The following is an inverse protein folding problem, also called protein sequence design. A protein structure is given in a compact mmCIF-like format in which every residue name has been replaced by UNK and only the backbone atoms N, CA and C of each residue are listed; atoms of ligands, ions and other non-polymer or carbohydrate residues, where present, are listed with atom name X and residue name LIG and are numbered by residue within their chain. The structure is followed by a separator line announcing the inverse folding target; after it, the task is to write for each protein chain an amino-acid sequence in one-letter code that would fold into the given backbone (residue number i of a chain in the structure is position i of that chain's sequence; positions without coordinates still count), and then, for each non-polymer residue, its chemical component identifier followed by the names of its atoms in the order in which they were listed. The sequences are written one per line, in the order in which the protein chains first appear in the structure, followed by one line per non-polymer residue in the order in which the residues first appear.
data_IF_269501573594
#
_entry.id   IF_269501573594
#
_cell.length_a   1.000
_cell.length_b   1.000
_cell.length_c   1.000
_cell.angle_alpha   90.00
_cell.angle_beta   90.00
_cell.angle_gamma   90.00
#
_symmetry.space_group_name_H-M   'P 1'
#
loop_
_entity.id
_entity.type
_entity.pdbx_description
1 polymer ?
#
# COMPACT_ATOMS: atom_id res chain seq x y z
N UNK A 1 -2.50 7.58 24.86
CA UNK A 1 -3.39 8.46 24.19
C UNK A 1 -3.72 7.20 23.06
N UNK A 2 -4.85 6.92 22.90
CA UNK A 2 -5.16 5.86 21.61
C UNK A 2 -5.23 6.87 20.65
N UNK A 3 -4.30 6.21 19.23
CA UNK A 3 -4.08 6.51 17.76
C UNK A 3 -5.33 6.77 16.95
N UNK A 4 -5.99 7.79 16.97
CA UNK A 4 -7.05 8.19 15.94
C UNK A 4 -6.43 7.26 14.17
N UNK A 5 -7.05 6.64 13.40
CA UNK A 5 -6.77 6.36 12.24
C UNK A 5 -7.11 7.95 11.24
N UNK A 6 -7.61 8.88 11.65
CA UNK A 6 -7.38 10.08 10.90
C UNK A 6 -6.16 11.33 11.32
N UNK A 7 -5.15 10.31 12.64
CA UNK A 7 -4.28 11.44 12.80
C UNK A 7 -2.74 10.92 11.99
N UNK A 8 -3.21 9.35 11.54
CA UNK A 8 -2.11 8.80 11.08
C UNK A 8 -1.41 9.51 9.42
N UNK A 9 -0.48 9.39 9.51
CA UNK A 9 -0.07 9.36 7.82
C UNK A 9 0.36 8.40 7.19
N UNK A 10 0.02 8.65 5.73
CA UNK A 10 0.15 7.98 4.57
C UNK A 10 0.77 8.12 3.30
N UNK A 11 1.16 7.22 2.53
CA UNK A 11 1.29 7.61 0.77
C UNK A 11 0.48 6.48 0.03
N UNK A 12 0.30 7.01 -1.13
CA UNK A 12 0.14 5.86 -1.73
C UNK A 12 0.10 5.75 -3.24
N UNK A 13 0.99 4.41 -3.80
CA UNK A 13 1.52 4.06 -5.19
C UNK A 13 0.34 3.64 -5.73
N UNK A 14 0.03 3.65 -6.68
CA UNK A 14 -1.07 3.48 -7.67
C UNK A 14 -0.52 3.22 -9.40
N UNK A 15 -0.37 1.60 -9.64
CA UNK A 15 0.13 1.47 -10.91
C UNK A 15 -1.05 1.50 -12.01
N UNK A 16 -0.93 1.87 -13.10
CA UNK A 16 -1.56 2.25 -14.37
C UNK A 16 -0.97 1.71 -15.31
N UNK A 17 -2.18 2.06 -17.00
CA UNK A 17 -1.48 2.01 -18.05
C UNK A 17 -2.67 2.66 -18.74
N UNK A 18 -2.53 2.83 -20.04
CA UNK A 18 -4.14 3.39 -20.98
C UNK A 18 -3.10 4.83 -21.24
N UNK A 19 -2.65 5.10 -20.77
CA UNK A 19 -1.98 7.14 -20.74
C UNK A 19 -0.08 6.95 -20.72
N UNK A 20 0.08 7.64 -21.34
CA UNK A 20 2.04 7.86 -21.07
C UNK A 20 2.17 8.38 -19.60
N UNK A 21 3.56 8.25 -19.03
CA UNK A 21 3.53 9.13 -17.94
C UNK A 21 3.98 10.75 -17.89
N UNK A 22 4.45 10.97 -19.17
CA UNK A 22 4.21 12.53 -19.31
C UNK A 22 2.13 13.12 -19.50
N UNK A 23 1.62 12.36 -19.97
CA UNK A 23 0.09 12.75 -20.28
C UNK A 23 -0.55 12.62 -18.67
N UNK A 24 -0.37 11.63 -17.86
CA UNK A 24 -0.49 11.49 -16.51
C UNK A 24 0.02 12.86 -15.67
N UNK A 25 0.74 13.27 -15.91
CA UNK A 25 1.81 14.25 -15.25
C UNK A 25 0.56 15.56 -15.74
N UNK A 26 0.98 15.90 -17.03
CA UNK A 26 0.05 16.94 -17.44
C UNK A 26 -1.77 16.99 -16.85
N UNK A 27 -1.95 15.75 -16.72
CA UNK A 27 -3.38 15.85 -15.91
C UNK A 27 -3.27 16.22 -14.61
N UNK A 28 -2.34 15.65 -13.86
CA UNK A 28 -2.05 15.70 -12.19
C UNK A 28 -1.99 17.70 -12.31
N UNK A 29 -1.06 18.10 -13.14
CA UNK A 29 -0.61 19.64 -13.06
C UNK A 29 -1.85 20.46 -13.28
N UNK A 30 -2.94 19.93 -14.36
CA UNK A 30 -3.97 20.82 -14.66
C UNK A 30 -4.87 20.56 -13.47
N UNK A 31 -5.30 20.00 -12.73
CA UNK A 31 -5.91 19.82 -11.40
C UNK A 31 -5.18 20.91 -10.35
N UNK A 32 -4.09 20.55 -10.15
CA UNK A 32 -3.17 21.19 -9.17
C UNK A 32 -2.73 22.84 -9.44
N UNK A 33 -2.97 22.79 -10.69
CA UNK A 33 -3.02 24.52 -10.92
C UNK A 33 -1.58 24.81 -11.39
N UNK A 34 -0.39 23.59 -11.60
CA UNK A 34 1.03 23.92 -11.68
C UNK A 34 1.70 22.97 -12.95
N UNK A 35 2.28 23.27 -13.62
CA UNK A 35 3.09 22.44 -14.75
C UNK A 35 3.93 21.37 -13.68
N UNK A 36 3.76 20.57 -14.76
CA UNK A 36 5.03 19.23 -14.36
C UNK A 36 6.19 19.82 -14.81
N UNK A 37 6.87 19.38 -13.98
CA UNK A 37 8.52 19.12 -14.27
C UNK A 37 8.90 17.39 -14.24
N UNK A 38 9.64 17.89 -15.51
CA UNK A 38 10.68 16.14 -15.65
C UNK A 38 11.77 16.13 -15.02
N UNK A 39 12.20 15.68 -13.99
CA UNK A 39 13.14 15.09 -13.34
C UNK A 39 14.28 14.13 -13.84
N UNK A 40 13.67 13.15 -14.34
CA UNK A 40 14.61 12.84 -15.21
C UNK A 40 14.75 10.88 -14.39
N UNK A 41 16.01 10.79 -14.45
CA UNK A 41 16.46 9.61 -13.83
C UNK A 41 16.28 8.44 -14.27
N UNK A 42 16.49 7.02 -13.83
CA UNK A 42 16.16 5.81 -14.37
C UNK A 42 14.62 5.03 -14.67
N UNK A 43 13.89 6.14 -13.59
CA UNK A 43 12.58 6.05 -13.47
C UNK A 43 11.70 7.09 -14.16
N UNK A 44 12.26 7.61 -15.04
CA UNK A 44 11.99 8.81 -15.74
C UNK A 44 10.69 9.60 -15.17
N UNK A 45 11.00 9.78 -14.36
CA UNK A 45 10.13 11.07 -13.23
C UNK A 45 10.00 12.02 -13.69
N UNK A 46 8.47 12.63 -13.40
CA UNK A 46 7.63 13.61 -13.52
C UNK A 46 6.92 14.34 -12.31
N UNK A 47 7.59 14.93 -11.90
CA UNK A 47 6.77 15.61 -10.45
C UNK A 47 5.91 16.75 -10.83
N UNK A 48 4.47 17.18 -9.85
CA UNK A 48 3.91 18.25 -9.67
C UNK A 48 3.98 19.07 -8.54
N UNK A 49 4.33 20.11 -8.35
CA UNK A 49 4.29 20.80 -6.66
C UNK A 49 2.43 20.85 -6.50
N UNK A 50 2.14 20.54 -5.14
CA UNK A 50 0.49 21.54 -4.97
C UNK A 50 1.10 22.36 -4.08
N UNK A 51 -0.03 23.05 -3.67
CA UNK A 51 -0.05 24.52 -2.98
C UNK A 51 1.25 24.15 -1.68
N UNK A 52 1.07 23.24 -0.96
CA UNK A 52 2.10 23.09 0.04
C UNK A 52 3.51 22.64 -0.28
N UNK A 53 3.45 22.69 -1.81
CA UNK A 53 5.30 22.44 -2.21
C UNK A 53 5.55 21.22 -2.26
N UNK A 54 4.60 20.05 -1.63
CA UNK A 54 4.65 18.86 -1.85
C UNK A 54 4.91 18.19 -3.06
N UNK A 55 5.75 17.22 -3.45
CA UNK A 55 5.72 16.70 -4.60
C UNK A 55 4.31 15.26 -4.79
N UNK A 56 3.84 15.27 -6.33
CA UNK A 56 2.87 14.65 -6.93
C UNK A 56 3.81 14.02 -7.72
N UNK A 57 3.98 12.74 -8.26
CA UNK A 57 4.84 12.02 -8.93
C UNK A 57 4.49 10.93 -9.97
N UNK A 58 5.00 10.88 -11.25
CA UNK A 58 4.88 10.30 -12.13
C UNK A 58 5.91 9.10 -12.28
N UNK A 59 6.16 7.98 -12.61
CA UNK A 59 7.44 7.58 -12.62
C UNK A 59 6.64 5.81 -13.10
N UNK A 60 7.95 5.67 -13.50
CA UNK A 60 8.22 4.35 -14.77
C UNK A 60 8.43 3.20 -13.49
N UNK A 61 7.61 2.31 -13.90
CA UNK A 61 7.02 0.68 -13.39
C UNK A 61 7.33 -0.10 -14.18
N UNK A 62 8.70 -1.43 -13.57
CA UNK A 62 8.73 -2.00 -14.82
C UNK A 62 7.73 -3.50 -15.08
N UNK A 63 7.47 -3.49 -13.47
CA UNK A 63 6.59 -4.57 -13.72
C UNK A 63 4.96 -4.70 -14.21
N UNK A 64 5.13 -3.27 -14.56
CA UNK A 64 3.40 -3.22 -15.35
C UNK A 64 3.47 -3.55 -16.53
N UNK A 65 2.58 -4.18 -17.13
CA UNK A 65 2.17 -4.60 -18.55
C UNK A 65 1.69 -3.49 -19.47
N UNK A 66 2.32 -2.60 -20.08
CA UNK A 66 1.97 -1.78 -20.58
C UNK A 66 0.89 -2.11 -22.08
N UNK A 67 -0.46 -1.57 -22.03
CA UNK A 67 -1.25 -1.24 -22.90
C UNK A 67 -1.70 0.00 -23.32
N UNK A 68 -2.40 -0.09 -24.36
CA UNK A 68 -3.41 1.28 -24.95
C UNK A 68 -4.54 1.05 -24.44
N UNK A 69 -5.28 2.30 -23.97
CA UNK A 69 -6.94 2.75 -23.61
C UNK A 69 -7.56 1.29 -24.72
N UNK A 70 -7.37 1.23 -25.81
CA UNK A 70 -8.34 0.27 -26.30
C UNK A 70 -8.02 -1.26 -26.36
N UNK A 71 -6.82 -1.30 -25.69
CA UNK A 71 -6.14 -2.86 -25.80
C UNK A 71 -5.40 -2.70 -26.76
N UNK A 72 -4.24 -3.97 -26.49
CA UNK A 72 -3.52 -3.49 -28.03
C UNK A 72 -2.03 -3.29 -27.00
N UNK A 73 -0.86 -4.21 -27.14
CA UNK A 73 0.81 -3.37 -26.56
C UNK A 73 1.12 -1.98 -26.65
N UNK A 74 1.51 -1.82 -25.73
CA UNK A 74 2.26 0.05 -26.08
C UNK A 74 3.64 -0.25 -25.31
N UNK A 75 4.49 0.83 -25.52
CA UNK A 75 5.39 1.05 -25.17
C UNK A 75 5.76 1.52 -23.83
N UNK A 76 6.88 1.55 -23.13
CA UNK A 76 7.14 1.91 -21.60
C UNK A 76 6.76 2.77 -21.15
N UNK A 77 6.35 4.09 -22.08
CA UNK A 77 6.10 5.17 -21.57
C UNK A 77 4.34 4.77 -21.04
N UNK A 78 3.97 3.81 -21.37
CA UNK A 78 2.75 3.60 -20.71
C UNK A 78 2.94 2.81 -19.50
N UNK A 79 4.03 2.63 -19.32
CA UNK A 79 4.30 1.76 -17.50
C UNK A 79 4.28 2.67 -16.60
N UNK A 80 2.63 3.18 -15.79
CA UNK A 80 2.59 4.64 -14.70
C UNK A 80 2.41 3.78 -13.72
N UNK A 81 3.31 4.49 -12.71
CA UNK A 81 3.16 4.71 -11.18
C UNK A 81 3.13 5.83 -10.58
N UNK A 82 1.74 6.10 -10.49
CA UNK A 82 1.47 7.32 -9.99
C UNK A 82 1.42 7.18 -8.40
N UNK A 83 2.33 8.40 -7.81
CA UNK A 83 2.56 8.16 -6.17
C UNK A 83 2.94 9.18 -5.71
N UNK A 84 1.59 9.07 -4.63
CA UNK A 84 1.37 10.66 -3.51
C UNK A 84 2.90 11.06 -2.96
N UNK A 85 2.79 12.47 -2.33
CA UNK A 85 3.29 12.80 -1.28
C UNK A 85 3.10 11.77 0.05
N UNK A 86 3.68 12.68 1.18
CA UNK A 86 2.84 12.18 2.38
C UNK A 86 1.91 13.07 3.24
N UNK A 87 0.59 12.16 3.15
CA UNK A 87 -0.31 12.53 2.74
C UNK A 87 -1.25 12.66 4.15
N UNK A 88 -2.13 13.49 4.87
CA UNK A 88 -3.25 13.24 5.58
C UNK A 88 -4.25 12.48 5.44
N UNK A 89 -5.58 12.49 6.35
CA UNK A 89 -6.65 12.08 6.43
C UNK A 89 -7.18 12.88 5.27
N UNK A 90 -7.10 14.17 5.19
CA UNK A 90 -7.99 15.30 4.48
C UNK A 90 -7.53 14.80 3.07
N UNK A 91 -6.44 14.26 2.93
CA UNK A 91 -5.97 14.46 1.48
C UNK A 91 -6.54 13.30 0.41
N UNK A 92 -7.22 12.85 1.28
CA UNK A 92 -7.60 11.62 0.40
C UNK A 92 -9.21 12.37 -0.45
N UNK A 93 -9.91 13.02 -0.20
CA UNK A 93 -10.66 13.63 -1.53
C UNK A 93 -9.65 14.22 -2.84
N UNK A 94 -8.73 14.70 -2.56
CA UNK A 94 -7.52 15.08 -3.54
C UNK A 94 -7.27 13.65 -4.25
N UNK A 95 -6.88 12.52 -3.53
CA UNK A 95 -6.36 11.45 -4.39
C UNK A 95 -7.70 11.04 -5.44
N UNK A 96 -8.58 10.98 -4.64
CA UNK A 96 -9.75 10.74 -5.38
C UNK A 96 -10.51 11.57 -6.77
N UNK A 97 -9.84 12.66 -6.94
CA UNK A 97 -10.31 13.14 -7.81
C UNK A 97 -9.13 13.29 -8.74
N UNK A 98 -7.70 13.44 -8.35
CA UNK A 98 -7.01 12.90 -9.57
C UNK A 98 -6.56 11.65 -9.93
N UNK A 99 -7.48 10.96 -9.39
CA UNK A 99 -8.15 9.50 -10.13
C UNK A 99 -8.81 9.22 -10.77
N UNK A 100 -10.15 10.32 -10.54
CA UNK A 100 -11.35 10.04 -11.63
C UNK A 100 -10.52 11.17 -12.69
N UNK A 101 -9.73 12.28 -12.30
CA UNK A 101 -9.33 12.82 -13.83
C UNK A 101 -7.95 11.86 -14.44
N UNK A 102 -7.56 10.96 -14.18
CA UNK A 102 -6.41 10.20 -14.46
C UNK A 102 -7.29 9.21 -15.57
N UNK A 103 -8.70 8.76 -14.68
CA UNK A 103 -9.63 7.68 -15.51
C UNK A 103 -10.13 8.38 -16.84
N UNK A 104 -10.54 9.74 -16.72
CA UNK A 104 -11.18 10.42 -17.79
C UNK A 104 -10.01 10.77 -19.05
N UNK A 105 -8.49 10.72 -18.30
CA UNK A 105 -7.65 10.93 -19.26
C UNK A 105 -7.33 9.22 -20.59
N UNK A 106 -7.93 8.31 -19.89
CA UNK A 106 -7.68 7.10 -20.39
C UNK A 106 -6.79 6.27 -19.50
N UNK A 107 -6.46 6.70 -18.20
CA UNK A 107 -5.69 5.71 -17.36
C UNK A 107 -6.63 4.14 -17.20
N UNK A 108 -5.94 3.33 -17.16
CA UNK A 108 -6.77 1.90 -16.48
C UNK A 108 -5.82 1.16 -16.00
N UNK A 109 -6.23 0.35 -15.00
CA UNK A 109 -5.84 -1.04 -14.36
C UNK A 109 -5.40 -1.78 -15.32
N UNK A 110 -3.91 -2.25 -14.96
CA UNK A 110 -3.10 -3.27 -15.96
C UNK A 110 -3.71 -4.56 -15.03
N UNK A 111 -3.27 -5.79 -16.32
CA UNK A 111 -3.94 -7.14 -15.53
C UNK A 111 -2.66 -7.28 -14.43
N UNK A 112 -1.44 -7.13 -13.99
CA UNK A 112 -0.77 -7.26 -12.74
C UNK A 112 -0.57 -6.19 -12.21
N UNK A 113 -1.13 -4.99 -12.01
CA UNK A 113 -0.70 -3.58 -11.84
C UNK A 113 -1.46 -3.76 -10.45
N UNK A 114 -0.81 -3.18 -9.56
CA UNK A 114 -1.36 -2.87 -7.93
C UNK A 114 -1.32 -2.00 -7.28
N UNK A 115 -1.84 -1.78 -6.22
CA UNK A 115 -1.72 -0.52 -5.13
C UNK A 115 -1.39 -0.81 -3.90
N UNK A 116 -0.38 -0.17 -3.44
CA UNK A 116 0.58 0.24 -2.36
C UNK A 116 0.21 0.75 -1.17
N UNK A 117 -0.28 1.03 -0.10
CA UNK A 117 -0.53 2.44 0.57
C UNK A 117 0.53 1.74 1.96
N UNK A 118 1.58 3.01 2.09
CA UNK A 118 2.38 3.13 3.19
C UNK A 118 1.63 3.84 4.23
N UNK A 119 1.55 3.27 5.44
CA UNK A 119 1.30 3.91 6.65
C UNK A 119 2.85 4.54 7.59
N UNK A 120 2.77 5.18 8.11
CA UNK A 120 3.87 5.92 9.08
C UNK A 120 4.37 4.97 10.20
N UNK A 121 5.66 4.14 10.00
CA UNK A 121 5.92 3.74 11.07
C UNK A 121 6.25 3.83 12.25
N UNK A 122 6.81 5.55 12.36
CA UNK A 122 7.65 5.96 13.60
C UNK A 122 6.67 6.12 14.52
N UNK A 123 5.62 5.66 14.86
CA UNK A 123 4.78 5.53 16.06
C UNK A 123 5.02 3.49 16.79
N UNK A 124 5.40 3.24 15.94
CA UNK A 124 5.29 1.75 15.94
C UNK A 124 6.46 1.67 16.92
N UNK A 125 6.08 0.27 17.68
CA UNK A 125 7.42 -0.29 18.62
C UNK A 125 7.66 -1.90 18.13
N UNK A 126 8.45 -2.69 18.35
CA UNK A 126 8.50 -4.12 18.53
C UNK A 126 7.00 -5.08 18.65
N UNK A 127 6.40 -4.58 19.41
CA UNK A 127 5.05 -5.12 20.33
C UNK A 127 4.03 -4.78 19.23
N UNK A 128 3.76 -3.41 18.43
CA UNK A 128 2.90 -2.94 17.55
C UNK A 128 2.67 -3.57 16.05
N UNK A 129 4.37 -3.96 15.74
CA UNK A 129 4.94 -4.55 14.68
C UNK A 129 4.20 -5.95 14.61
N UNK A 130 4.49 -6.78 15.77
CA UNK A 130 3.91 -8.07 16.33
C UNK A 130 2.44 -8.39 16.19
N UNK A 131 1.41 -6.65 16.87
CA UNK A 131 0.13 -7.32 16.95
C UNK A 131 -0.16 -6.66 15.43
N UNK A 132 0.71 -5.98 14.23
CA UNK A 132 -0.34 -5.55 12.56
C UNK A 132 0.13 -6.61 12.25
N UNK A 133 1.16 -8.02 12.46
CA UNK A 133 1.37 -8.65 11.88
C UNK A 133 0.56 -10.04 12.65
N UNK A 134 0.22 -10.17 13.33
CA UNK A 134 -0.61 -11.14 14.01
C UNK A 134 -2.21 -10.84 13.70
N UNK A 135 -2.73 -9.37 13.43
CA UNK A 135 -4.00 -9.01 12.80
C UNK A 135 -4.13 -9.15 11.39
N UNK A 136 -2.93 -9.19 10.57
CA UNK A 136 -3.11 -9.52 9.09
C UNK A 136 -3.16 -10.90 8.83
N UNK A 137 -2.34 -11.61 10.07
CA UNK A 137 -2.36 -13.21 9.86
C UNK A 137 -3.78 -13.79 10.04
N UNK A 138 -4.58 -13.41 11.01
CA UNK A 138 -5.97 -13.64 11.60
C UNK A 138 -6.92 -13.43 10.45
N UNK A 139 -6.58 -11.88 9.46
CA UNK A 139 -7.77 -11.86 8.52
C UNK A 139 -7.64 -11.83 7.46
N UNK A 140 -6.52 -12.04 6.80
CA UNK A 140 -5.93 -12.37 5.79
C UNK A 140 -6.61 -12.68 4.90
N UNK A 141 -7.30 -14.32 5.03
CA UNK A 141 -8.21 -15.01 4.46
C UNK A 141 -9.26 -13.78 3.87
N UNK A 142 -9.85 -13.23 4.65
CA UNK A 142 -11.28 -12.84 4.48
C UNK A 142 -10.99 -11.61 3.89
N UNK A 143 -9.88 -11.06 3.92
CA UNK A 143 -8.89 -9.92 3.24
C UNK A 143 -9.34 -9.96 1.97
N UNK A 144 -8.56 -11.17 1.58
CA UNK A 144 -8.13 -11.67 0.24
C UNK A 144 -9.30 -11.73 -0.58
N UNK A 145 -10.43 -12.46 -0.15
CA UNK A 145 -11.84 -12.95 -0.36
C UNK A 145 -12.69 -11.66 -0.92
N UNK A 146 -12.59 -10.67 0.33
CA UNK A 146 -13.60 -9.53 -0.10
C UNK A 146 -13.13 -8.73 -0.83
N UNK A 147 -11.89 -8.54 -1.04
CA UNK A 147 -10.99 -7.71 -2.33
C UNK A 147 -10.61 -7.91 -3.64
N UNK A 148 -11.24 -9.74 -3.61
CA UNK A 148 -11.10 -10.53 -4.75
C UNK A 148 -9.77 -10.10 -5.11
N UNK A 149 -8.69 -10.18 -4.36
CA UNK A 149 -6.49 -9.96 -4.97
C UNK A 149 -6.75 -11.46 -5.87
N UNK A 150 -5.68 -10.81 -6.56
CA UNK A 150 -5.87 -11.46 -7.48
C UNK A 150 -4.65 -13.01 -7.73
N UNK A 151 -4.89 -13.89 -7.87
CA UNK A 151 -3.74 -15.50 -7.26
C UNK A 151 -2.49 -15.05 -7.79
N UNK A 152 -2.37 -14.35 -9.27
CA UNK A 152 -1.13 -14.85 -9.43
C UNK A 152 -0.50 -13.20 -8.95
N UNK A 153 -0.96 -12.37 -8.25
CA UNK A 153 -0.40 -11.47 -7.51
C UNK A 153 -0.58 -11.92 -5.84
N UNK A 154 -0.87 -12.45 -5.85
CA UNK A 154 -0.74 -13.54 -4.32
C UNK A 154 0.53 -14.08 -4.16
N UNK A 155 0.45 -14.63 -4.83
CA UNK A 155 1.73 -15.81 -5.57
C UNK A 155 3.19 -14.97 -5.96
N UNK A 156 2.82 -13.90 -6.76
CA UNK A 156 4.22 -13.27 -7.11
C UNK A 156 4.73 -12.18 -6.34
N UNK A 157 3.74 -11.26 -5.81
CA UNK A 157 3.76 -9.81 -5.33
C UNK A 157 3.17 -9.42 -3.84
N UNK A 158 2.31 -10.20 -3.41
CA UNK A 158 1.90 -9.77 -2.13
C UNK A 158 1.62 -11.43 -1.37
N UNK A 159 2.48 -11.99 -1.03
CA UNK A 159 2.30 -13.78 -0.36
C UNK A 159 1.49 -13.06 0.77
N UNK A 160 0.95 -14.66 1.57
CA UNK A 160 0.70 -13.75 2.72
C UNK A 160 1.30 -13.84 3.47
N UNK A 161 1.00 -13.46 4.90
CA UNK A 161 2.06 -13.69 6.23
C UNK A 161 2.89 -14.90 6.38
N UNK A 162 3.82 -14.92 6.35
CA UNK A 162 4.58 -16.19 6.46
C UNK A 162 4.15 -16.65 7.72
N UNK A 163 3.83 -18.10 8.24
CA UNK A 163 3.64 -18.61 9.21
C UNK A 163 5.01 -18.81 10.23
N UNK A 164 6.22 -19.33 9.67
CA UNK A 164 7.28 -19.51 10.24
C UNK A 164 8.06 -18.14 10.99
N UNK A 165 7.66 -16.84 10.01
CA UNK A 165 7.71 -15.76 10.52
C UNK A 165 7.02 -15.08 11.57
N UNK A 166 6.09 -15.60 12.03
CA UNK A 166 5.19 -15.30 12.93
C UNK A 166 5.03 -15.83 13.89
N UNK A 167 5.59 -17.17 13.70
CA UNK A 167 5.69 -17.84 14.78
C UNK A 167 6.73 -17.62 15.41
N UNK A 168 7.96 -17.12 15.23
CA UNK A 168 9.31 -16.94 16.05
C UNK A 168 9.09 -15.33 16.34
N UNK A 169 8.41 -14.49 15.99
CA UNK A 169 7.43 -13.09 16.23
C UNK A 169 6.92 -13.35 17.63
N UNK A 170 6.44 -14.47 17.57
CA UNK A 170 5.45 -14.35 19.12
C UNK A 170 6.40 -15.53 20.35
N UNK A 171 7.03 -16.03 19.83
CA UNK A 171 8.07 -17.08 20.81
C UNK A 171 8.77 -15.96 20.71
N UNK A 172 9.57 -15.34 20.55
CA UNK A 172 10.75 -14.26 21.12
C UNK A 172 10.32 -13.45 21.69
N UNK A 173 9.00 -12.78 21.29
CA UNK A 173 8.96 -11.17 21.56
C UNK A 173 9.32 -10.63 21.49
N UNK A 174 10.43 -9.79 20.35
CA UNK A 174 11.29 -9.15 20.27
C UNK A 174 10.57 -7.83 21.25
N UNK A 175 12.06 -6.83 21.90
CA UNK A 175 11.54 -5.43 22.62
C UNK A 175 12.03 -5.03 21.52
N UNK A 176 12.69 -5.04 20.80
CA UNK A 176 13.34 -3.53 19.51
C UNK A 176 12.63 -3.57 18.31
N UNK A 177 12.78 -2.82 17.41
CA UNK A 177 12.79 -2.58 16.26
C UNK A 177 14.01 -4.03 15.64
N UNK A 178 14.81 -3.93 16.25
CA UNK A 178 15.88 -4.20 15.03
C UNK A 178 16.34 -5.80 15.17
N UNK A 179 15.56 -5.89 16.76
CA UNK A 179 15.16 -7.65 16.97
C UNK A 179 13.94 -8.15 16.18
N UNK A 180 13.14 -6.97 15.66
CA UNK A 180 12.11 -7.57 14.91
C UNK A 180 12.57 -7.54 13.58
N UNK A 181 13.72 -7.09 12.90
CA UNK A 181 14.44 -6.92 11.65
C UNK A 181 15.33 -8.24 11.49
N UNK A 182 15.61 -8.86 12.89
CA UNK A 182 16.94 -9.95 12.66
C UNK A 182 15.96 -11.19 12.44
N UNK A 183 14.69 -11.25 12.92
CA UNK A 183 14.14 -12.07 12.80
C UNK A 183 13.26 -11.80 11.31
N UNK A 184 13.09 -10.83 10.55
CA UNK A 184 12.13 -10.85 9.24
C UNK A 184 13.38 -11.50 8.31
N UNK A 185 14.73 -10.98 8.58
CA UNK A 185 15.94 -11.46 7.37
C UNK A 185 16.51 -12.22 7.76
N UNK A 186 16.13 -13.10 9.07
CA UNK A 186 16.30 -14.98 9.74
C UNK A 186 17.81 -14.47 9.58
N UNK A 187 18.26 -13.95 10.21
CA UNK A 187 19.62 -12.94 11.04
C UNK A 187 20.65 -12.75 9.94
N UNK A 188 20.14 -12.52 8.84
CA UNK A 188 20.62 -12.16 7.36
C UNK A 188 20.43 -10.36 7.02
N UNK A 189 21.85 -9.14 7.05
CA UNK A 189 21.32 -8.19 6.34
C UNK A 189 20.55 -7.85 5.34
N UNK A 190 19.69 -7.66 5.06
CA UNK A 190 18.57 -6.88 3.78
C UNK A 190 17.99 -6.08 3.68
N UNK A 191 18.10 -5.13 5.03
CA UNK A 191 18.09 -3.83 5.15
C UNK A 191 18.15 -2.82 3.78
N UNK A 192 19.60 -3.00 3.40
CA UNK A 192 19.71 -1.47 2.35
C UNK A 192 19.95 -2.39 0.96
N UNK A 193 19.34 -3.67 0.61
CA UNK A 193 18.43 -4.33 -0.69
C UNK A 193 17.37 -3.82 -1.15
N UNK A 194 17.25 -2.71 -1.78
CA UNK A 194 16.19 -2.26 -2.48
C UNK A 194 14.87 -3.20 -2.87
N UNK A 195 15.28 -3.99 -3.95
CA UNK A 195 14.55 -5.02 -4.04
C UNK A 195 15.02 -6.30 -3.28
N UNK A 196 14.30 -6.37 -1.89
CA UNK A 196 14.76 -7.76 -1.05
C UNK A 196 14.01 -8.54 -1.35
N UNK A 197 13.99 -9.64 -1.79
CA UNK A 197 12.67 -10.53 -2.04
C UNK A 197 11.72 -10.42 -0.94
N UNK A 198 11.80 -10.91 0.30
CA UNK A 198 10.81 -9.91 1.80
C UNK A 198 9.74 -8.98 1.69
N UNK A 199 9.99 -8.47 0.45
CA UNK A 199 9.18 -6.84 0.10
C UNK A 199 8.09 -7.84 -0.21
N UNK A 200 7.82 -8.60 -1.20
CA UNK A 200 6.74 -9.35 -1.93
C UNK A 200 5.35 -10.54 -1.02
N UNK A 201 5.04 -9.15 0.47
CA UNK A 201 4.27 -10.11 1.39
C UNK A 201 3.34 -9.09 1.19
N UNK A 202 1.58 -9.04 1.37
CA UNK A 202 0.89 -8.49 1.72
C UNK A 202 0.67 -7.52 2.31
N UNK A 203 1.60 -7.77 4.25
CA UNK A 203 2.08 -6.82 4.80
C UNK A 203 3.46 -6.61 4.40
N UNK A 204 4.63 -6.06 3.80
CA UNK A 204 5.82 -5.45 3.71
C UNK A 204 6.34 -4.60 4.83
N UNK A 205 6.77 -5.39 5.98
CA UNK A 205 7.94 -5.19 6.86
C UNK A 205 9.10 -4.44 6.17
N UNK A 206 9.90 -5.17 5.08
CA UNK A 206 10.64 -4.11 4.68
C UNK A 206 11.37 -2.64 4.71
N UNK A 207 10.23 -2.33 3.96
CA UNK A 207 9.55 -1.21 4.39
C UNK A 207 9.62 -0.47 5.55
N UNK A 208 9.11 -1.16 6.55
CA UNK A 208 9.77 -0.41 7.86
C UNK A 208 11.43 -0.06 7.81
N UNK A 209 11.92 -1.21 7.40
CA UNK A 209 13.63 -0.78 7.98
C UNK A 209 14.19 0.07 6.85
N UNK A 210 13.95 0.01 5.60
CA UNK A 210 14.14 1.00 4.89
C UNK A 210 13.55 2.27 4.51
N UNK A 211 12.17 2.25 4.65
CA UNK A 211 11.78 3.76 4.31
C UNK A 211 10.82 3.88 5.85
N UNK A 212 10.80 3.27 6.73
CA UNK A 212 10.24 3.70 7.70
C UNK A 212 8.66 3.96 7.71
N UNK A 213 8.50 2.91 6.45
CA UNK A 213 6.97 2.97 6.85
C UNK A 213 6.37 1.66 6.73
N UNK A 214 4.92 0.60 7.32
CA UNK A 214 4.87 -0.14 6.67
C UNK A 214 3.63 -0.34 5.97
N UNK A 215 4.48 -1.20 4.42
CA UNK A 215 3.59 -1.02 3.54
C UNK A 215 2.59 -2.36 3.13
N UNK A 216 0.79 -2.28 2.92
CA UNK A 216 0.01 -3.05 1.98
C UNK A 216 0.06 -2.82 0.71
N UNK A 217 0.83 -4.28 0.17
CA UNK A 217 0.73 -4.68 -1.38
C UNK A 217 -0.58 -5.64 -1.61
N UNK A 218 -1.52 -5.85 -1.05
CA UNK A 218 -2.50 -6.85 -1.82
C UNK A 218 -3.40 -6.37 -2.74
N UNK A 219 -3.35 -4.95 -2.43
CA UNK A 219 -4.72 -4.55 -3.83
C UNK A 219 -4.58 -4.59 -5.03
N UNK A 220 -5.40 -5.07 -5.92
CA UNK A 220 -5.46 -5.19 -7.67
C UNK A 220 -5.53 -3.79 -7.54
N UNK A 221 -4.97 -3.03 -8.77
CA UNK A 221 -5.39 -1.97 -9.23
C UNK A 221 -6.69 -1.87 -9.72
N UNK A 222 -6.75 -0.10 -9.51
CA UNK A 222 -8.08 0.67 -9.98
C UNK A 222 -8.21 1.63 -9.89
N UNK A 223 -8.96 2.00 -10.89
CA UNK A 223 -9.33 3.76 -11.69
C UNK A 223 -10.31 4.19 -10.66
N UNK A 224 -11.16 3.29 -9.87
CA UNK A 224 -11.89 3.33 -8.63
C UNK A 224 -12.13 4.24 -7.57
N UNK A 225 -11.76 5.87 -7.86
CA UNK A 225 -12.03 6.16 -6.68
C UNK A 225 -12.33 5.92 -5.09
N UNK A 226 -13.86 5.57 -5.18
CA UNK A 226 -14.17 4.63 -4.02
C UNK A 226 -13.52 3.92 -3.14
N UNK A 227 -12.69 2.50 -4.54
CA UNK A 227 -12.34 1.41 -3.75
C UNK A 227 -10.70 1.87 -3.31
N UNK A 228 -10.66 3.00 -4.41
CA UNK A 228 -9.00 3.71 -3.52
C UNK A 228 -9.59 4.25 -2.16
N UNK A 229 -10.26 5.15 -1.82
CA UNK A 229 -10.48 5.72 -0.21
C UNK A 229 -10.62 4.70 0.33
N UNK A 230 -11.72 3.27 0.29
CA UNK A 230 -11.84 2.05 0.81
C UNK A 230 -10.39 1.92 1.17
N UNK A 231 -9.25 1.49 0.48
CA UNK A 231 -8.26 0.93 0.51
C UNK A 231 -7.26 1.56 1.71
N UNK A 232 -7.45 3.24 1.58
CA UNK A 232 -6.51 3.60 2.41
C UNK A 232 -7.15 3.74 3.52
N UNK A 233 -8.46 4.09 3.75
CA UNK A 233 -8.86 3.41 5.03
C UNK A 233 -9.15 2.72 5.84
N UNK A 234 -9.37 1.32 5.13
CA UNK A 234 -8.51 -0.28 5.55
C UNK A 234 -7.20 -0.40 6.00
N UNK A 235 -6.38 0.08 5.92
CA UNK A 235 -4.76 0.65 6.07
C UNK A 235 -5.07 1.24 7.13
N UNK A 236 -5.53 2.44 7.38
CA UNK A 236 -5.27 3.15 8.66
C UNK A 236 -5.77 2.53 9.17
N UNK A 237 -6.98 2.01 9.22
CA UNK A 237 -7.82 1.45 10.43
C UNK A 237 -7.31 -0.20 10.91
N UNK A 238 -6.43 -1.02 10.38
CA UNK A 238 -5.72 -1.98 10.73
C UNK A 238 -4.53 -1.24 11.36
N UNK A 239 -3.56 -0.48 10.92
CA UNK A 239 -2.56 0.61 11.85
C UNK A 239 -3.09 1.15 12.56
N UNK A 240 -4.06 1.61 13.39
CA UNK A 240 -4.93 1.82 14.47
C UNK A 240 -4.87 0.74 15.05
N UNK A 241 -6.07 0.05 14.77
CA UNK A 241 -5.85 -1.27 15.45
C UNK A 241 -4.87 -2.14 16.34
N UNK A 242 -3.78 -1.79 15.60
CA UNK A 242 -2.60 -2.96 16.18
C UNK A 242 -1.84 -1.40 16.94
N UNK A 243 -1.71 -0.39 16.93
CA UNK A 243 -0.81 0.49 17.66
C UNK A 243 -2.11 0.76 19.23
N UNK A 244 -3.35 0.77 19.18
CA UNK A 244 -4.41 0.72 20.19
C UNK A 244 -4.41 -0.55 21.41
N UNK A 245 -4.39 -1.66 20.56
CA UNK A 245 -4.19 -3.13 21.54
C UNK A 245 -3.00 -3.38 22.33
N UNK A 246 -3.24 -3.70 23.01
CA UNK A 246 -2.11 -4.38 23.82
C UNK A 246 -1.53 -5.77 23.03
N UNK A 247 -2.62 -6.76 22.86
CA UNK A 247 -2.11 -7.59 22.26
C UNK A 247 -3.20 -8.07 21.03
N UNK A 248 -2.86 -8.90 20.50
CA UNK A 248 -3.49 -9.57 19.38
C UNK A 248 -3.65 -10.68 18.79
N UNK A 249 -4.60 -11.36 18.37
CA UNK A 249 -4.54 -13.15 18.08
C UNK A 249 -3.76 -13.11 16.84
N UNK A 250 -3.32 -14.36 17.04
CA UNK A 250 -2.55 -14.87 15.70
C UNK A 250 -3.76 -16.68 15.22
N UNK A 251 -4.83 -16.61 15.26
CA UNK A 251 -5.75 -17.64 15.51
C UNK A 251 -6.13 -17.18 14.40
N UNK A 252 -6.15 -17.91 13.05
CA UNK A 252 -6.96 -17.66 11.76
C UNK A 252 -8.36 -17.37 12.00
N UNK A 253 -9.27 -16.32 11.39
CA UNK A 253 -10.45 -16.05 11.41
C UNK A 253 -11.71 -17.68 10.68
N UNK A 254 -11.91 -18.21 11.54
CA UNK A 254 -13.30 -18.76 10.76
C UNK A 254 -14.06 -18.84 11.01
N UNK A 255 -15.34 -18.41 9.97
CA UNK A 255 -16.48 -18.33 10.13
C UNK A 255 -17.35 -19.14 9.07
N UNK A 256 -18.85 -19.12 9.47
CA UNK A 256 -19.84 -19.69 8.52
C UNK A 256 -20.27 -18.34 7.85
N UNK A 257 -20.13 -17.25 8.07
CA UNK A 257 -20.59 -16.03 7.38
C UNK A 257 -19.39 -15.09 7.61
N UNK A 258 -18.47 -15.59 6.60
CA UNK A 258 -17.33 -14.63 6.63
C UNK A 258 -17.57 -13.16 6.05
N UNK A 259 -18.86 -12.76 5.55
CA UNK A 259 -19.38 -11.26 5.28
C UNK A 259 -19.41 -9.92 6.59
N UNK A 260 -20.58 -10.90 6.61
CA UNK A 260 -20.44 -10.90 8.70
C UNK A 260 -19.81 -10.68 9.31
N UNK A 261 -19.02 -11.76 9.68
CA UNK A 261 -17.35 -11.76 9.88
C UNK A 261 -16.47 -9.88 10.15
N UNK A 262 -16.36 -9.93 8.82
CA UNK A 262 -15.25 -9.23 8.17
C UNK A 262 -16.43 -7.98 8.21
N UNK A 263 -17.24 -7.67 8.10
CA UNK A 263 -18.41 -6.04 8.76
C UNK A 263 -18.23 -5.94 9.75
N UNK A 264 -18.78 -6.69 10.59
CA UNK A 264 -18.64 -6.37 12.20
C UNK A 264 -16.81 -6.09 12.80
N UNK A 265 -15.49 -6.82 12.10
CA UNK A 265 -14.57 -6.88 12.45
C UNK A 265 -14.21 -4.93 11.86
N UNK A 266 -14.71 -5.00 10.76
CA UNK A 266 -14.59 -3.31 10.39
C UNK A 266 -15.25 -2.48 10.86
N UNK A 267 -16.38 -2.46 11.62
CA UNK A 267 -16.75 -1.89 12.03
C UNK A 267 -16.23 -1.69 13.57
N UNK A 268 -16.03 -2.85 14.47
CA UNK A 268 -15.10 -2.49 15.72
C UNK A 268 -14.13 -2.14 15.37
N UNK A 269 -13.59 -1.99 14.37
CA UNK A 269 -11.96 -1.74 13.90
C UNK A 269 -11.94 -0.05 13.84
N UNK A 270 -13.06 0.55 13.46
CA UNK A 270 -13.15 2.00 12.92
C UNK A 270 -14.04 2.85 14.46
N UNK A 271 -14.36 2.07 15.33
CA UNK A 271 -14.97 2.57 16.45
C UNK A 271 -14.17 3.00 17.70
N UNK A 272 -12.94 3.18 17.40
CA UNK A 272 -11.90 2.92 18.34
C UNK A 272 -10.75 3.42 17.69
#
# INVERSE_FOLDING_TARGET
MSMDLREQKFGIEIELTGLTRKRAAEVIGKYLGQEPHYDGGYYEEYSVRDEQGRKWKVMYDSSIVAVKKGGGSAGDEYKVEFVSPICEYADIPTIQELVRQLRHAGAIAGENAGIHVHVNAAPYTARTLRNITNIMYCKEDLIYKALQVDVEREHRYCKKVEESFLQELNQKKPKSIEEVSNIWYRGRDGRNRHYHESRYHCLNLHSVFQKGTIEFRLFNSTTHAGKIKTYIQLCLAISAQALNQSSASRIKTTSTNEKYTFRTWLLLSLIH
#
